data_IF_944861421492
#
_entry.id   IF_944861421492
#
_cell.length_a   1.000
_cell.length_b   1.000
_cell.length_c   1.000
_cell.angle_alpha   90.00
_cell.angle_beta   90.00
_cell.angle_gamma   90.00
#
_symmetry.space_group_name_H-M   'P 1'
#
loop_
_entity.id
_entity.type
_entity.pdbx_description
1 polymer ?
#
# COMPACT_ATOMS: atom_id res chain seq x y z
N UNK A 1 4.71 14.41 -19.28
CA UNK A 1 4.43 13.15 -18.46
C UNK A 1 5.54 12.91 -17.10
N UNK A 2 5.00 13.68 -15.89
CA UNK A 2 5.82 13.19 -14.20
C UNK A 2 5.62 11.58 -14.61
N UNK A 3 7.40 11.47 -14.45
CA UNK A 3 7.70 10.19 -14.20
C UNK A 3 7.19 9.43 -13.11
N UNK A 4 6.01 8.56 -13.36
CA UNK A 4 5.40 7.87 -12.57
C UNK A 4 6.11 6.99 -11.63
N UNK A 5 7.36 6.83 -12.13
CA UNK A 5 8.60 5.88 -10.99
C UNK A 5 9.83 6.77 -11.16
N UNK A 6 9.56 7.44 -10.09
CA UNK A 6 10.31 8.29 -9.30
C UNK A 6 10.36 7.99 -7.59
N UNK A 7 11.29 8.08 -7.24
CA UNK A 7 11.01 7.97 -5.13
C UNK A 7 10.40 8.97 -5.01
N UNK A 8 9.82 9.88 -5.44
CA UNK A 8 8.61 10.79 -4.95
C UNK A 8 7.43 10.80 -5.22
N UNK A 9 7.20 10.03 -5.92
CA UNK A 9 5.58 9.42 -6.26
C UNK A 9 5.97 8.03 -6.12
N UNK A 10 6.79 7.23 -4.95
CA UNK A 10 6.71 5.84 -4.74
C UNK A 10 5.38 5.64 -3.78
N UNK A 11 4.84 5.98 -3.05
CA UNK A 11 3.40 5.84 -2.09
C UNK A 11 2.35 6.23 -2.98
N UNK A 12 2.14 6.96 -3.81
CA UNK A 12 0.88 7.38 -5.01
C UNK A 12 1.29 5.92 -5.45
N UNK A 13 2.18 5.64 -6.35
CA UNK A 13 2.50 4.00 -6.66
C UNK A 13 1.85 2.98 -6.16
N UNK A 14 2.00 2.72 -4.97
CA UNK A 14 1.72 2.04 -3.82
C UNK A 14 0.24 1.91 -3.47
N UNK A 15 -0.10 3.39 -3.37
CA UNK A 15 -2.03 3.68 -3.25
C UNK A 15 -2.79 2.83 -4.46
N UNK A 16 -2.36 3.47 -5.80
CA UNK A 16 -2.05 2.61 -7.20
C UNK A 16 -2.47 1.29 -6.94
N UNK A 17 -1.39 0.97 -6.33
CA UNK A 17 -1.60 -0.34 -6.62
C UNK A 17 -2.67 -1.25 -5.68
N UNK A 18 -2.74 -0.74 -4.20
CA UNK A 18 -3.71 -1.40 -3.58
C UNK A 18 -4.87 -0.78 -3.91
N UNK A 19 -5.56 0.09 -4.96
CA UNK A 19 -6.55 0.18 -5.33
C UNK A 19 -7.02 -0.51 -6.47
N UNK A 20 -5.76 -1.16 -7.13
CA UNK A 20 -6.20 -1.97 -7.84
C UNK A 20 -6.53 -3.47 -7.36
N UNK A 21 -5.43 -3.79 -6.57
CA UNK A 21 -5.40 -4.87 -5.80
C UNK A 21 -6.80 -5.33 -5.54
N UNK A 22 -7.24 -4.28 -3.99
CA UNK A 22 -8.70 -3.88 -3.65
C UNK A 22 -9.69 -3.88 -4.38
N UNK A 23 -9.58 -3.46 -5.49
CA UNK A 23 -10.84 -3.88 -6.58
C UNK A 23 -10.80 -4.69 -7.28
N UNK A 24 -9.85 -5.69 -7.56
CA UNK A 24 -10.06 -6.81 -8.35
C UNK A 24 -10.62 -7.77 -7.19
N UNK A 25 -9.74 -7.33 -5.46
CA UNK A 25 -10.47 -8.77 -4.75
C UNK A 25 -11.72 -8.32 -4.17
N UNK A 26 -12.82 -7.08 -4.67
CA UNK A 26 -14.12 -6.74 -4.52
C UNK A 26 -14.81 -7.52 -6.10
N UNK A 27 -14.31 -7.52 -7.37
CA UNK A 27 -14.80 -7.85 -8.49
C UNK A 27 -14.64 -9.82 -8.13
N UNK A 28 -13.69 -10.13 -7.64
CA UNK A 28 -13.56 -11.48 -7.31
C UNK A 28 -14.80 -12.26 -6.49
N UNK A 29 -14.75 -11.10 -5.12
CA UNK A 29 -16.36 -11.47 -4.26
C UNK A 29 -17.41 -11.75 -4.82
N UNK A 30 -17.90 -10.51 -5.88
CA UNK A 30 -19.27 -9.94 -6.34
C UNK A 30 -19.48 -11.23 -7.35
N UNK A 31 -18.14 -11.87 -8.28
CA UNK A 31 -18.39 -12.88 -9.18
C UNK A 31 -18.87 -13.82 -9.12
N UNK A 32 -17.55 -14.16 -8.13
CA UNK A 32 -16.92 -15.71 -7.74
C UNK A 32 -17.94 -16.22 -6.47
N UNK A 33 -17.81 -15.31 -5.35
CA UNK A 33 -18.28 -15.38 -4.35
C UNK A 33 -20.20 -14.98 -3.82
N UNK A 34 -20.22 -14.70 -5.05
CA UNK A 34 -21.60 -14.11 -5.39
C UNK A 34 -22.40 -13.23 -3.36
N UNK A 35 -20.97 -12.83 -2.97
CA UNK A 35 -21.40 -12.01 -1.72
C UNK A 35 -22.12 -10.29 -2.30
N UNK A 36 -22.97 -9.31 -1.93
CA UNK A 36 -23.25 -8.34 -1.66
C UNK A 36 -22.55 -7.34 -0.93
N UNK A 37 -22.68 -7.32 0.48
CA UNK A 37 -22.85 -6.64 1.74
C UNK A 37 -21.43 -6.08 1.68
N UNK A 38 -20.56 -7.53 1.76
CA UNK A 38 -19.02 -7.69 2.51
C UNK A 38 -18.28 -6.67 1.31
N UNK A 39 -18.63 -6.93 -0.13
CA UNK A 39 -17.70 -6.08 -1.17
C UNK A 39 -17.95 -4.87 -1.27
N UNK A 40 -19.57 -4.17 -0.91
CA UNK A 40 -19.65 -3.05 -0.86
C UNK A 40 -18.76 -2.17 -0.15
N UNK A 41 -18.97 -2.68 1.63
CA UNK A 41 -18.12 -1.70 2.55
C UNK A 41 -16.24 -1.83 1.60
N UNK A 42 -15.96 -3.26 1.27
CA UNK A 42 -14.80 -2.91 1.10
C UNK A 42 -14.45 -1.96 -0.24
N UNK A 43 -15.48 -1.68 -1.07
CA UNK A 43 -15.24 -0.96 -1.80
C UNK A 43 -14.27 0.78 -1.92
N UNK A 44 -14.54 0.96 -0.61
CA UNK A 44 -14.10 2.23 0.15
C UNK A 44 -12.69 2.09 -0.08
N UNK A 45 -11.88 1.09 0.05
CA UNK A 45 -10.43 0.74 0.44
C UNK A 45 -9.92 1.20 -1.20
N UNK A 46 -10.40 1.18 -2.09
CA UNK A 46 -9.52 1.44 -3.63
C UNK A 46 -10.52 2.99 -4.27
N UNK A 47 -11.54 2.98 -3.55
CA UNK A 47 -12.13 4.97 -3.54
C UNK A 47 -11.14 5.92 -3.08
N UNK A 48 -10.81 5.04 -2.31
CA UNK A 48 -9.78 6.52 -0.95
C UNK A 48 -8.41 6.02 -1.72
N UNK A 49 -7.66 5.14 -1.58
CA UNK A 49 -6.88 4.76 -2.43
C UNK A 49 -6.26 5.59 -3.13
N UNK A 50 -7.53 5.59 -4.29
CA UNK A 50 -7.08 5.88 -5.72
C UNK A 50 -7.50 7.14 -5.84
N UNK A 51 -7.85 7.84 -5.18
CA UNK A 51 -7.86 9.47 -4.55
C UNK A 51 -6.71 9.76 -4.30
N UNK A 52 -6.06 8.97 -3.05
CA UNK A 52 -5.13 9.91 -2.20
C UNK A 52 -4.16 9.62 -3.25
N UNK A 53 -3.87 8.77 -4.22
CA UNK A 53 -2.82 8.30 -5.41
C UNK A 53 -2.81 9.92 -6.68
N UNK A 54 -4.42 9.73 -6.90
CA UNK A 54 -4.76 11.13 -7.74
C UNK A 54 -4.27 12.72 -7.40
N UNK A 55 -4.50 12.93 -6.02
CA UNK A 55 -4.46 13.66 -5.51
C UNK A 55 -2.77 14.11 -5.03
N UNK A 56 -1.68 12.97 -4.66
CA UNK A 56 -0.49 12.93 -4.60
C UNK A 56 0.09 13.58 -5.77
N UNK A 57 0.10 12.77 -6.97
CA UNK A 57 0.25 13.04 -8.59
C UNK A 57 0.19 14.23 -8.71
N UNK A 58 -0.59 14.90 -8.33
CA UNK A 58 -1.27 16.40 -8.38
C UNK A 58 -0.91 17.22 -7.19
N UNK A 59 0.70 17.01 -6.37
CA UNK A 59 1.29 17.38 -5.32
C UNK A 59 0.52 18.48 -4.66
N UNK A 60 -1.05 17.81 -4.56
CA UNK A 60 -1.49 17.88 -2.77
C UNK A 60 -1.21 17.63 -1.56
N UNK A 61 -0.57 18.66 -0.66
CA UNK A 61 -0.06 18.17 0.24
C UNK A 61 -0.25 17.26 1.48
N UNK A 62 -2.32 17.46 1.49
CA UNK A 62 -2.57 16.88 1.89
C UNK A 62 -2.30 15.57 1.87
N UNK A 63 -2.89 15.12 0.43
CA UNK A 63 -2.42 13.92 -0.04
C UNK A 63 -1.37 12.80 -0.06
N UNK A 64 -0.06 14.00 -0.35
CA UNK A 64 1.31 13.11 0.24
C UNK A 64 1.60 12.89 1.84
N UNK A 65 0.51 13.77 2.50
CA UNK A 65 0.92 13.21 4.08
C UNK A 65 0.01 12.10 4.28
N UNK A 66 -0.63 11.60 3.96
CA UNK A 66 -1.78 10.42 4.16
C UNK A 66 -1.13 9.28 3.18
N UNK A 67 -0.64 9.03 2.24
CA UNK A 67 -0.16 8.60 1.01
C UNK A 67 1.42 8.05 2.18
N UNK A 68 1.97 9.10 3.16
CA UNK A 68 3.25 8.52 3.61
C UNK A 68 2.69 7.92 5.16
N UNK A 69 1.85 8.92 5.49
CA UNK A 69 1.36 7.71 6.45
C UNK A 69 0.54 6.23 6.20
N UNK A 70 0.22 5.56 5.55
CA UNK A 70 0.02 4.36 4.88
C UNK A 70 1.38 4.05 4.07
N UNK A 71 2.30 4.35 3.90
CA UNK A 71 3.49 3.70 3.87
C UNK A 71 4.18 3.50 5.62
N UNK A 72 4.09 4.74 6.49
CA UNK A 72 4.22 3.78 7.64
C UNK A 72 3.47 2.99 8.34
N UNK A 73 2.45 2.71 8.26
CA UNK A 73 1.33 1.90 8.69
C UNK A 73 1.50 0.69 7.66
N UNK A 74 2.02 -0.13 6.42
CA UNK A 74 2.17 -0.59 5.90
C UNK A 74 3.66 -1.13 6.36
N UNK A 75 4.67 -0.29 6.57
CA UNK A 75 6.01 -1.00 6.86
C UNK A 75 5.85 -1.75 8.03
N UNK A 76 5.03 -0.58 9.45
CA UNK A 76 4.69 -1.07 10.39
C UNK A 76 4.49 -2.26 10.53
N UNK A 77 3.48 -2.94 9.84
CA UNK A 77 2.78 -3.81 9.52
C UNK A 77 3.63 -5.68 9.24
N UNK A 78 4.14 -4.96 7.94
CA UNK A 78 5.01 -5.91 7.88
C UNK A 78 6.43 -6.57 8.57
N UNK A 79 6.72 -5.38 9.45
CA UNK A 79 7.94 -5.50 10.73
C UNK A 79 7.11 -6.12 11.17
N UNK A 80 5.68 -6.41 11.86
CA UNK A 80 5.12 -7.20 12.86
C UNK A 80 4.89 -8.61 12.23
N UNK A 81 4.36 -8.65 10.88
CA UNK A 81 4.66 -10.02 9.78
C UNK A 81 5.65 -10.62 9.85
N UNK A 82 6.50 -10.52 9.90
CA UNK A 82 8.12 -11.44 10.42
C UNK A 82 8.33 -11.80 11.65
N UNK A 83 7.31 -11.47 12.95
CA UNK A 83 7.24 -12.06 13.77
C UNK A 83 5.71 -12.76 14.47
N UNK A 84 5.09 -12.30 13.73
CA UNK A 84 3.56 -12.74 14.26
C UNK A 84 2.65 -13.90 13.07
N UNK A 85 3.04 -13.56 11.67
CA UNK A 85 2.22 -13.67 10.59
C UNK A 85 2.53 -15.49 10.16
N UNK A 86 1.75 -16.57 11.24
CA UNK A 86 1.85 -17.37 11.53
C UNK A 86 1.27 -18.10 9.84
N UNK A 87 0.22 -17.90 9.42
CA UNK A 87 0.20 -18.46 8.48
C UNK A 87 0.68 -18.20 7.24
N UNK A 88 1.40 -16.82 6.54
CA UNK A 88 2.37 -16.54 5.97
C UNK A 88 3.58 -17.36 5.85
N UNK A 89 4.15 -17.46 7.12
CA UNK A 89 5.31 -18.18 7.15
C UNK A 89 5.13 -19.85 6.73
N UNK A 90 3.26 -20.63 7.60
CA UNK A 90 3.35 -22.01 6.68
C UNK A 90 3.10 -21.97 5.39
N UNK A 91 2.53 -20.85 4.65
CA UNK A 91 2.55 -21.10 3.17
C UNK A 91 4.01 -20.81 2.46
N UNK A 92 4.96 -19.50 2.88
CA UNK A 92 6.17 -19.28 2.83
C UNK A 92 7.33 -20.37 2.77
N UNK A 93 7.47 -21.49 3.95
CA UNK A 93 8.03 -22.08 4.38
C UNK A 93 9.66 -21.19 4.71
N UNK A 94 10.74 -21.84 4.49
CA UNK A 94 12.24 -21.01 4.48
C UNK A 94 12.01 -19.86 3.71
N UNK A 95 11.33 -19.57 2.71
CA UNK A 95 11.51 -18.21 2.08
C UNK A 95 10.55 -17.56 2.79
N UNK A 96 9.89 -17.21 3.61
CA UNK A 96 9.53 -16.31 4.69
C UNK A 96 10.34 -15.38 5.04
N UNK A 97 11.25 -15.31 5.96
CA UNK A 97 12.21 -14.51 6.29
C UNK A 97 12.70 -13.64 5.20
N UNK A 98 13.48 -14.50 4.67
CA UNK A 98 13.81 -13.40 3.13
C UNK A 98 12.85 -12.65 2.43
N UNK A 99 11.82 -13.42 2.41
CA UNK A 99 10.70 -12.31 1.60
C UNK A 99 9.98 -11.01 2.38
N UNK A 100 9.60 -11.43 3.54
CA UNK A 100 9.08 -10.42 4.51
C UNK A 100 10.23 -9.38 5.35
N UNK A 101 11.30 -9.79 4.83
CA UNK A 101 12.48 -9.18 5.15
C UNK A 101 12.70 -8.02 4.48
N UNK A 102 12.48 -8.44 2.87
CA UNK A 102 12.94 -7.67 1.90
C UNK A 102 12.48 -6.85 1.76
N UNK A 103 10.65 -7.01 2.12
CA UNK A 103 9.12 -6.15 1.46
C UNK A 103 9.28 -5.03 2.84
N UNK A 104 9.79 -5.79 3.83
CA UNK A 104 10.15 -4.68 5.22
C UNK A 104 10.78 -3.92 4.95
N UNK A 105 12.27 -4.04 4.70
CA UNK A 105 13.32 -3.36 4.45
C UNK A 105 13.03 -2.21 3.01
N UNK A 106 12.29 -2.72 1.89
CA UNK A 106 11.45 -2.23 0.73
C UNK A 106 10.78 -0.76 1.06
N UNK A 107 10.08 -1.38 2.01
CA UNK A 107 8.57 -0.07 2.28
C UNK A 107 9.54 0.93 3.41
N UNK A 108 10.10 0.26 4.53
CA UNK A 108 10.92 1.22 4.88
C UNK A 108 11.72 2.75 4.42
N UNK A 109 12.50 1.83 2.97
CA UNK A 109 13.43 2.73 2.53
C UNK A 109 12.42 3.37 1.64
N UNK A 110 11.25 2.98 1.05
CA UNK A 110 10.42 4.14 0.06
C UNK A 110 9.86 5.20 0.99
N UNK A 111 9.33 4.65 2.21
CA UNK A 111 8.29 5.68 3.22
C UNK A 111 9.20 6.71 3.19
N UNK A 112 11.30 6.76 4.07
CA UNK A 112 12.09 7.42 4.18
C UNK A 112 12.37 8.67 3.05
N UNK A 113 12.57 7.95 1.80
CA UNK A 113 12.82 8.12 0.74
C UNK A 113 11.75 8.90 0.32
N UNK A 114 10.17 8.75 0.48
CA UNK A 114 9.84 9.19 -0.21
C UNK A 114 9.09 10.67 1.19
N UNK A 115 9.66 10.46 2.37
CA UNK A 115 9.20 11.73 3.31
C UNK A 115 10.07 12.92 2.74
N UNK A 116 11.32 12.42 2.63
CA UNK A 116 12.85 13.41 2.12
C UNK A 116 12.88 14.27 1.11
N UNK A 117 12.24 13.74 0.28
CA UNK A 117 12.01 14.41 -1.10
C UNK A 117 10.79 15.13 -1.91
N UNK A 118 9.66 14.71 -0.50
CA UNK A 118 8.42 15.79 -0.62
C UNK A 118 8.63 17.08 0.84
N UNK A 119 9.56 17.10 1.21
CA UNK A 119 9.44 18.11 2.46
C UNK A 119 8.29 17.90 3.14
N UNK A 120 7.82 16.63 4.46
CA UNK A 120 6.72 16.71 4.71
C UNK A 120 7.40 17.21 6.29
N UNK A 121 8.22 17.33 6.68
CA UNK A 121 8.07 18.13 7.78
C UNK A 121 7.57 19.37 8.01
N UNK A 122 6.54 18.62 8.89
CA UNK A 122 5.56 19.93 9.86
C UNK A 122 6.00 21.05 9.76
#
# INVERSE_FOLDING_TARGET
MKKAFTLQYSLETLCVLLALLSGIAVLHQFIIGKHFIIPTVILIVPIITGNIARFGYRDYRWAKHLAFWIGVLLTAHWFFALFYAQTLRAMLGAAFEPVAGTITLLLAYLTVQYFRRNDLSV
#
